data_IF_943680450942
#
_entry.id   IF_943680450942
#
_cell.length_a   1.000
_cell.length_b   1.000
_cell.length_c   1.000
_cell.angle_alpha   90.00
_cell.angle_beta   90.00
_cell.angle_gamma   90.00
#
_symmetry.space_group_name_H-M   'P 1'
#
loop_
_entity.id
_entity.type
_entity.pdbx_description
1 polymer ?
#
# COMPACT_ATOMS: atom_id res chain seq x y z
N UNK A 1 -6.52 -24.47 -5.90
CA UNK A 1 -5.48 -23.91 -5.14
C UNK A 1 -6.04 -24.23 -3.62
N UNK A 2 -5.04 -25.13 -3.25
CA UNK A 2 -4.76 -25.79 -1.70
C UNK A 2 -4.26 -24.69 -0.92
N UNK A 3 -5.97 -24.19 0.24
CA UNK A 3 -6.04 -23.78 1.04
C UNK A 3 -4.54 -23.91 1.99
N UNK A 4 -4.14 -22.70 2.69
CA UNK A 4 -3.15 -22.47 3.00
C UNK A 4 -3.74 -23.55 4.53
N UNK A 5 -2.89 -24.08 5.02
CA UNK A 5 -3.42 -24.86 6.83
C UNK A 5 -3.28 -23.72 7.95
N UNK A 6 -2.66 -22.39 7.81
CA UNK A 6 -2.61 -21.89 8.81
C UNK A 6 -2.68 -20.53 8.17
N UNK A 7 -3.79 -19.65 9.20
CA UNK A 7 -4.06 -18.21 8.60
C UNK A 7 -4.03 -17.27 9.80
N UNK A 8 -3.95 -15.74 9.48
CA UNK A 8 -4.48 -15.00 10.81
C UNK A 8 -5.41 -15.48 11.75
N UNK A 9 -6.77 -15.62 10.92
CA UNK A 9 -7.86 -16.02 11.51
C UNK A 9 -7.97 -17.19 12.39
N UNK A 10 -7.03 -18.08 12.25
CA UNK A 10 -6.48 -19.23 12.88
C UNK A 10 -5.69 -19.25 13.94
N UNK A 11 -5.09 -18.01 13.82
CA UNK A 11 -3.41 -17.69 14.94
C UNK A 11 -4.76 -16.84 16.00
N UNK A 12 -5.13 -15.79 15.86
CA UNK A 12 -6.36 -14.80 16.86
C UNK A 12 -6.95 -15.32 17.72
N UNK A 13 -7.64 -16.61 17.09
CA UNK A 13 -8.67 -17.21 18.45
C UNK A 13 -7.93 -18.07 19.24
N UNK A 14 -6.43 -18.32 18.87
CA UNK A 14 -5.87 -19.37 20.10
C UNK A 14 -4.92 -18.37 20.78
N UNK A 15 -3.87 -16.95 20.08
CA UNK A 15 -3.34 -16.75 21.10
C UNK A 15 -3.27 -15.04 21.38
N UNK A 16 -4.67 -14.48 20.38
CA UNK A 16 -4.87 -13.05 20.37
C UNK A 16 -5.38 -12.63 22.19
N UNK A 17 -5.69 -13.42 22.64
CA UNK A 17 -5.96 -12.99 24.09
C UNK A 17 -4.38 -13.05 25.40
N UNK A 18 -3.62 -13.75 25.28
CA UNK A 18 -2.13 -13.71 25.88
C UNK A 18 -1.79 -12.60 24.94
N UNK A 19 -1.75 -12.25 23.77
CA UNK A 19 -1.10 -10.89 22.88
C UNK A 19 -1.54 -9.67 23.69
N UNK A 20 -3.04 -9.47 23.64
CA UNK A 20 -3.59 -8.29 24.80
C UNK A 20 -3.08 -8.24 25.53
N UNK A 21 -3.00 -9.67 26.81
CA UNK A 21 -2.72 -9.01 27.72
C UNK A 21 -1.34 -8.28 28.18
N UNK A 22 -0.79 -9.19 27.45
CA UNK A 22 0.96 -8.63 27.34
C UNK A 22 1.32 -7.44 26.67
N UNK A 23 0.57 -7.29 25.77
CA UNK A 23 1.01 -5.48 24.93
C UNK A 23 -0.02 -4.50 24.94
N UNK A 24 0.40 -3.20 25.22
CA UNK A 24 -0.62 -2.50 25.02
C UNK A 24 -1.16 -1.95 23.25
N UNK A 25 -2.63 -1.95 22.87
CA UNK A 25 -2.52 -2.04 21.40
C UNK A 25 -3.72 -0.81 21.38
N UNK A 26 -3.42 0.67 20.18
CA UNK A 26 -4.24 0.92 19.89
C UNK A 26 -6.41 0.11 19.63
N UNK A 27 -7.39 1.33 20.11
CA UNK A 27 -8.17 0.80 19.90
C UNK A 27 -8.43 0.16 18.49
N UNK A 28 -7.75 0.49 17.67
CA UNK A 28 -8.02 0.10 15.38
C UNK A 28 -7.44 -0.81 15.85
N UNK A 29 -6.66 -1.74 16.68
CA UNK A 29 -5.88 -3.12 16.32
C UNK A 29 -6.69 -4.08 17.22
N UNK A 30 -7.34 -3.44 18.60
CA UNK A 30 -8.28 -3.81 19.25
C UNK A 30 -9.09 -4.88 18.28
N UNK A 31 -10.50 -3.87 17.67
CA UNK A 31 -11.36 -4.13 17.20
C UNK A 31 -10.68 -5.37 15.36
N UNK A 32 -10.40 -5.04 15.30
CA UNK A 32 -9.11 -5.80 13.79
C UNK A 32 -8.91 -7.16 14.42
N UNK A 33 -8.80 -7.04 15.35
CA UNK A 33 -8.35 -8.45 16.42
C UNK A 33 -9.91 -9.46 16.76
N UNK A 34 -10.26 -9.02 17.18
CA UNK A 34 -12.20 -9.42 17.80
C UNK A 34 -12.72 -9.64 16.41
N UNK A 35 -12.37 -8.43 15.25
CA UNK A 35 -13.13 -9.17 13.46
C UNK A 35 -12.52 -10.03 12.78
N UNK A 36 -11.51 -10.52 12.96
CA UNK A 36 -10.46 -11.64 13.12
C UNK A 36 -11.01 -13.10 14.14
N UNK A 37 -10.90 -12.80 14.88
CA UNK A 37 -11.61 -13.68 16.14
C UNK A 37 -13.16 -14.30 15.55
N UNK A 38 -13.65 -13.67 15.28
CA UNK A 38 -14.91 -14.12 15.37
C UNK A 38 -15.42 -14.55 13.69
N UNK A 39 -14.73 -13.85 12.84
CA UNK A 39 -14.77 -14.57 11.49
C UNK A 39 -15.50 -15.71 11.14
N UNK A 40 -16.32 -15.39 10.49
CA UNK A 40 -17.56 -17.50 10.63
C UNK A 40 -17.48 -17.92 11.07
N UNK A 41 -18.37 -17.38 12.57
CA UNK A 41 -18.66 -18.26 13.55
C UNK A 41 -20.58 -17.16 13.75
N UNK A 42 -20.84 -18.08 15.02
CA UNK A 42 -22.16 -17.77 15.24
C UNK A 42 -21.86 -16.04 15.60
N UNK A 43 -21.54 -15.80 15.80
CA UNK A 43 -21.07 -14.74 16.63
C UNK A 43 -21.88 -13.52 15.29
N UNK A 44 -21.11 -13.66 13.98
CA UNK A 44 -21.54 -12.77 12.90
C UNK A 44 -23.00 -13.48 12.31
N UNK A 45 -23.90 -14.15 12.97
CA UNK A 45 -24.54 -14.45 12.50
C UNK A 45 -24.65 -15.66 10.80
N UNK A 46 -25.64 -16.07 10.46
CA UNK A 46 -25.54 -17.01 9.57
C UNK A 46 -26.73 -17.08 8.41
N UNK A 47 -26.61 -18.21 7.83
CA UNK A 47 -27.88 -19.04 6.85
C UNK A 47 -27.93 -20.44 6.70
N UNK A 48 -28.77 -20.73 6.96
CA UNK A 48 -29.18 -22.30 7.26
C UNK A 48 -29.31 -22.72 5.04
N UNK A 49 -28.64 -23.49 4.87
CA UNK A 49 -28.57 -23.80 3.93
C UNK A 49 -28.58 -25.59 3.83
N UNK A 50 -30.19 -26.01 3.36
CA UNK A 50 -30.94 -27.39 3.27
C UNK A 50 -30.62 -27.59 1.33
N UNK A 51 -30.11 -28.69 1.68
CA UNK A 51 -29.77 -29.41 0.00
C UNK A 51 -31.89 -29.66 -0.63
N UNK A 52 -31.84 -29.34 -1.68
CA UNK A 52 -32.83 -29.83 -2.02
C UNK A 52 -33.28 -31.57 -2.36
N UNK A 53 -32.14 -32.05 -2.56
CA UNK A 53 -32.30 -33.71 -2.80
C UNK A 53 -32.03 -34.74 -1.82
N UNK A 54 -31.00 -33.80 -0.95
CA UNK A 54 -30.67 -34.90 0.42
C UNK A 54 -31.35 -33.89 1.59
N UNK A 55 -31.75 -34.82 2.60
CA UNK A 55 -31.80 -33.83 3.84
C UNK A 55 -30.24 -33.35 4.24
N UNK A 56 -29.82 -33.26 4.30
CA UNK A 56 -28.11 -32.25 4.38
C UNK A 56 -28.70 -31.02 4.35
N UNK A 57 -28.26 -30.54 5.67
CA UNK A 57 -28.19 -29.24 6.47
C UNK A 57 -26.64 -28.70 6.59
N UNK A 58 -26.49 -27.50 5.61
CA UNK A 58 -24.77 -26.76 6.01
C UNK A 58 -25.19 -25.33 6.96
N UNK A 59 -24.67 -24.88 7.74
CA UNK A 59 -24.94 -23.42 8.39
C UNK A 59 -23.69 -22.84 7.63
N UNK A 60 -23.89 -21.61 7.26
CA UNK A 60 -22.89 -20.92 6.55
C UNK A 60 -22.84 -19.72 7.30
N UNK A 61 -21.84 -19.68 8.36
CA UNK A 61 -21.96 -18.16 9.01
C UNK A 61 -21.33 -16.88 8.22
N UNK A 62 -21.64 -15.82 8.40
CA UNK A 62 -21.16 -14.53 7.53
C UNK A 62 -19.43 -14.23 7.93
N UNK A 63 -19.33 -13.70 7.02
CA UNK A 63 -17.58 -12.86 7.35
C UNK A 63 -17.56 -11.44 7.59
N UNK A 64 -16.64 -11.38 8.34
CA UNK A 64 -16.21 -9.89 9.13
C UNK A 64 -16.48 -8.75 7.95
N UNK A 65 -16.13 -8.95 6.74
CA UNK A 65 -16.09 -7.75 5.82
C UNK A 65 -15.28 -6.44 6.20
N UNK A 66 -14.32 -6.71 7.10
CA UNK A 66 -13.08 -6.08 7.04
C UNK A 66 -12.03 -5.92 6.44
N UNK A 67 -11.53 -5.07 5.42
CA UNK A 67 -10.63 -4.31 4.82
C UNK A 67 -9.22 -5.08 5.31
N UNK A 68 -9.25 -5.21 6.58
CA UNK A 68 -7.83 -5.80 7.34
C UNK A 68 -8.65 -7.61 7.34
N UNK A 69 -9.00 -7.76 6.52
CA UNK A 69 -9.28 -9.60 7.05
C UNK A 69 -8.78 -10.38 5.89
N UNK A 70 -7.85 -11.10 5.49
CA UNK A 70 -7.30 -11.53 4.15
C UNK A 70 -8.10 -12.41 3.72
N UNK A 71 -9.03 -12.51 4.28
CA UNK A 71 -10.56 -13.97 3.73
C UNK A 71 -11.43 -13.03 2.92
N UNK A 72 -11.49 -12.17 3.47
CA UNK A 72 -12.93 -11.40 2.84
C UNK A 72 -12.81 -10.36 1.38
N UNK A 73 -11.58 -9.68 1.74
CA UNK A 73 -11.38 -9.17 0.50
C UNK A 73 -11.23 -9.50 -1.00
N UNK A 74 -11.45 -11.22 -1.28
CA UNK A 74 -11.53 -11.37 -2.54
C UNK A 74 -12.24 -11.13 -3.92
N UNK A 75 -13.51 -10.51 -3.06
CA UNK A 75 -14.96 -10.50 -3.59
C UNK A 75 -14.71 -9.46 -4.60
N UNK A 76 -14.16 -8.66 -3.74
CA UNK A 76 -14.08 -6.72 -3.79
C UNK A 76 -13.06 -6.47 -4.79
N UNK A 77 -12.12 -7.07 -4.70
CA UNK A 77 -10.94 -7.10 -5.53
C UNK A 77 -10.95 -7.65 -6.83
N UNK A 78 -11.87 -8.91 -7.07
CA UNK A 78 -12.67 -8.80 -8.38
C UNK A 78 -13.21 -7.61 -9.11
N UNK A 79 -13.96 -7.64 -8.78
CA UNK A 79 -14.59 -6.30 -8.91
C UNK A 79 -14.05 -5.01 -9.60
N UNK A 80 -12.87 -4.44 -8.31
CA UNK A 80 -12.41 -3.73 -8.45
C UNK A 80 -11.52 -3.60 -9.99
N UNK A 81 -10.94 -5.12 -9.72
CA UNK A 81 -10.07 -5.09 -11.31
C UNK A 81 -10.73 -5.17 -12.54
N UNK A 82 -12.05 -6.06 -12.21
CA UNK A 82 -13.21 -5.72 -13.71
C UNK A 82 -13.68 -4.15 -14.03
N UNK A 83 -13.74 -3.06 -13.42
CA UNK A 83 -14.11 -2.00 -13.36
C UNK A 83 -13.32 -1.13 -13.91
N UNK A 84 -12.20 -1.50 -13.03
CA UNK A 84 -10.43 -0.59 -13.56
C UNK A 84 -9.86 -1.16 -14.82
N UNK A 85 -10.30 -2.65 -15.32
CA UNK A 85 -10.27 -3.01 -16.74
C UNK A 85 -10.81 -2.21 -17.83
N UNK A 86 -12.14 -1.80 -17.78
CA UNK A 86 -12.49 -1.00 -18.70
C UNK A 86 -12.45 0.12 -18.88
N UNK A 87 -11.60 0.78 -18.00
CA UNK A 87 -10.59 1.51 -18.05
C UNK A 87 -9.40 2.03 -19.17
N UNK A 88 -8.85 0.81 -19.40
CA UNK A 88 -8.04 0.51 -20.01
C UNK A 88 -7.91 0.85 -21.57
N UNK A 89 -6.85 1.93 -21.95
CA UNK A 89 -7.13 2.08 -23.37
C UNK A 89 -6.11 1.33 -24.38
N UNK A 90 -5.85 1.12 -25.34
CA UNK A 90 -5.29 0.26 -26.15
C UNK A 90 -3.86 1.43 -26.54
N UNK A 91 -3.16 1.69 -25.38
CA UNK A 91 -1.82 1.96 -25.45
C UNK A 91 -0.67 1.14 -24.67
N UNK A 92 -0.02 1.59 -25.18
CA UNK A 92 1.50 1.20 -24.09
C UNK A 92 0.92 1.72 -22.30
N UNK A 93 1.95 1.40 -21.80
CA UNK A 93 1.39 1.83 -20.43
C UNK A 93 3.10 1.53 -19.37
N UNK A 94 3.17 2.50 -18.23
CA UNK A 94 4.43 2.70 -17.72
C UNK A 94 3.85 2.49 -16.03
N UNK A 95 4.63 1.67 -15.25
CA UNK A 95 4.45 1.83 -13.81
C UNK A 95 5.85 2.57 -12.92
N UNK A 96 4.88 3.77 -12.27
CA UNK A 96 5.76 4.99 -12.53
C UNK A 96 5.35 4.81 -10.30
N UNK A 97 6.85 4.76 -10.10
CA UNK A 97 6.53 4.38 -8.23
C UNK A 97 6.91 5.56 -7.81
N UNK A 98 6.26 6.44 -7.09
CA UNK A 98 6.64 7.28 -5.95
C UNK A 98 7.24 7.27 -4.37
N UNK A 99 8.21 7.22 -3.67
CA UNK A 99 8.64 6.40 -2.75
C UNK A 99 9.33 7.73 -1.30
N UNK A 100 8.24 7.48 -0.21
CA UNK A 100 8.78 8.47 0.51
C UNK A 100 10.24 7.95 1.30
N UNK A 101 11.02 8.69 1.78
CA UNK A 101 12.18 8.28 2.39
C UNK A 101 12.27 8.28 3.82
N UNK A 102 12.75 6.77 4.27
CA UNK A 102 12.47 7.04 5.82
C UNK A 102 11.80 7.36 6.63
N UNK A 103 12.70 8.99 7.08
CA UNK A 103 12.16 10.13 7.57
C UNK A 103 10.89 10.17 7.70
N UNK A 104 10.49 10.41 6.46
CA UNK A 104 9.41 11.17 6.32
C UNK A 104 8.11 9.74 6.29
N UNK A 105 8.33 8.87 6.32
CA UNK A 105 7.88 7.29 6.53
C UNK A 105 7.65 7.19 8.06
N UNK A 106 8.14 7.83 9.06
CA UNK A 106 8.45 7.96 10.16
C UNK A 106 7.12 9.22 10.81
N UNK A 107 7.53 10.42 9.93
CA UNK A 107 6.29 11.03 10.12
C UNK A 107 4.71 10.52 10.01
N UNK A 108 4.83 10.04 8.68
CA UNK A 108 3.86 9.49 8.28
C UNK A 108 2.94 8.41 9.22
N UNK A 109 3.59 7.54 9.93
CA UNK A 109 3.28 6.52 10.80
C UNK A 109 1.91 7.59 11.78
N UNK A 110 2.39 8.14 12.06
CA UNK A 110 1.60 9.23 13.36
C UNK A 110 1.04 9.86 12.36
N UNK A 111 0.78 10.67 11.03
CA UNK A 111 -0.09 11.60 10.82
C UNK A 111 -0.09 10.77 9.02
N UNK A 112 -1.26 9.73 8.82
CA UNK A 112 -1.43 8.97 8.05
C UNK A 112 -2.30 9.50 6.72
N UNK A 113 -2.92 9.98 7.70
CA UNK A 113 -4.14 11.22 6.44
C UNK A 113 -3.51 11.91 5.78
N UNK A 114 -2.58 12.92 6.71
CA UNK A 114 -1.91 14.13 5.98
C UNK A 114 -1.03 14.11 5.28
N UNK A 115 -0.25 13.20 5.66
CA UNK A 115 1.58 12.74 5.01
C UNK A 115 1.02 11.88 3.40
N UNK A 116 -0.29 11.17 3.46
CA UNK A 116 -0.94 10.19 2.38
C UNK A 116 -1.75 11.25 1.80
N UNK A 117 -2.00 12.33 1.92
CA UNK A 117 -2.93 12.76 0.96
C UNK A 117 -1.89 14.05 0.06
N UNK A 118 -0.56 14.54 0.64
CA UNK A 118 0.21 14.90 0.13
C UNK A 118 0.94 14.05 -0.75
N UNK A 119 1.46 12.70 -0.06
CA UNK A 119 1.80 11.49 -1.15
C UNK A 119 1.09 11.49 -2.62
N UNK A 120 0.19 11.38 -2.56
CA UNK A 120 -1.13 11.78 -3.83
C UNK A 120 -1.02 12.99 -4.52
N UNK A 121 -1.28 13.90 -3.80
CA UNK A 121 -0.75 15.16 -4.35
C UNK A 121 0.34 15.43 -5.23
N UNK A 122 1.20 15.14 -5.02
CA UNK A 122 2.69 15.05 -4.95
C UNK A 122 2.89 14.56 -6.68
N UNK A 123 2.21 13.37 -6.07
CA UNK A 123 2.75 12.02 -7.21
C UNK A 123 1.57 12.53 -8.78
N UNK A 124 0.68 12.91 -8.39
CA UNK A 124 -0.27 13.47 -9.02
C UNK A 124 -0.02 14.65 -10.13
N UNK A 125 0.51 15.31 -9.22
CA UNK A 125 0.60 17.00 -10.25
C UNK A 125 2.22 16.51 -10.84
N UNK A 126 3.24 15.68 -10.11
CA UNK A 126 4.40 15.56 -10.82
C UNK A 126 4.67 15.61 -12.21
N UNK A 127 3.98 14.12 -12.99
CA UNK A 127 4.05 13.60 -14.06
C UNK A 127 3.18 15.13 -15.05
N UNK A 128 1.75 15.28 -14.36
CA UNK A 128 0.96 16.44 -14.78
C UNK A 128 1.69 17.80 -15.69
N UNK A 129 2.39 18.27 -14.26
CA UNK A 129 3.55 19.25 -14.71
C UNK A 129 4.76 19.18 -15.88
N UNK A 130 5.15 17.99 -15.87
CA UNK A 130 6.20 17.43 -16.89
C UNK A 130 5.46 17.14 -18.02
N UNK A 131 4.66 16.53 -18.07
CA UNK A 131 3.84 16.01 -19.50
C UNK A 131 3.39 16.53 -20.14
N UNK A 132 2.58 17.92 -19.78
CA UNK A 132 2.11 19.49 -20.17
C UNK A 132 3.19 20.36 -21.12
N UNK A 133 4.44 19.88 -20.58
CA UNK A 133 5.62 21.02 -20.83
C UNK A 133 5.77 20.40 -22.77
N UNK A 134 5.17 20.88 -23.56
CA UNK A 134 5.69 20.82 -25.21
C UNK A 134 6.87 20.07 -25.06
N UNK A 135 8.45 20.36 -24.67
CA UNK A 135 9.35 19.67 -24.74
C UNK A 135 8.99 18.12 -24.27
N UNK A 136 8.51 17.67 -23.42
CA UNK A 136 8.23 16.67 -22.92
C UNK A 136 6.63 15.72 -23.11
N UNK A 137 6.19 16.32 -24.57
CA UNK A 137 4.91 15.77 -25.31
C UNK A 137 4.08 16.15 -25.14
N UNK A 138 3.47 17.38 -24.49
CA UNK A 138 2.73 18.77 -24.40
C UNK A 138 1.55 18.34 -24.55
N UNK A 139 1.31 16.88 -23.00
CA UNK A 139 -0.33 16.29 -23.31
C UNK A 139 -0.65 15.94 -21.66
N UNK A 140 -1.70 15.96 -21.52
CA UNK A 140 -2.29 16.00 -19.97
C UNK A 140 -2.64 14.27 -19.77
N UNK A 141 -1.65 13.86 -19.00
CA UNK A 141 -1.37 12.17 -18.77
C UNK A 141 -2.83 12.38 -17.38
N UNK A 142 -3.20 10.84 -18.10
CA UNK A 142 -4.10 9.95 -17.19
C UNK A 142 -3.06 9.01 -15.98
N UNK A 143 -3.32 8.85 -15.19
CA UNK A 143 -2.80 7.16 -13.82
C UNK A 143 -3.74 7.08 -13.07
N UNK A 144 -3.78 6.29 -12.55
CA UNK A 144 -4.89 5.87 -11.14
C UNK A 144 -2.76 5.11 -10.43
N UNK A 145 -3.36 5.46 -8.80
CA UNK A 145 -1.89 5.42 -8.11
C UNK A 145 -2.54 4.51 -6.87
N UNK A 146 -2.11 3.37 -6.42
CA UNK A 146 -2.60 2.80 -5.69
C UNK A 146 -1.60 2.78 -4.30
N UNK A 147 -1.97 2.76 -3.04
CA UNK A 147 -1.13 3.23 -1.50
C UNK A 147 -0.33 1.89 -1.23
N UNK A 148 0.90 1.49 -1.02
CA UNK A 148 1.61 0.81 -0.35
C UNK A 148 2.20 1.15 0.69
N UNK A 149 1.78 1.02 1.77
CA UNK A 149 2.44 1.39 2.97
C UNK A 149 3.56 0.21 4.04
N UNK A 150 3.50 -0.68 3.23
CA UNK A 150 4.58 -1.72 3.81
C UNK A 150 5.31 -1.98 2.60
N UNK A 151 6.93 -2.45 2.91
CA UNK A 151 8.38 -3.17 1.93
C UNK A 151 7.98 -4.87 2.06
N UNK A 152 8.82 -5.27 1.53
CA UNK A 152 8.78 -6.80 1.44
C UNK A 152 9.21 -7.15 2.51
N UNK A 153 10.15 -6.41 3.10
CA UNK A 153 10.48 -6.49 4.63
C UNK A 153 9.54 -6.37 5.43
N UNK A 154 8.32 -5.72 5.08
CA UNK A 154 7.42 -5.97 6.51
C UNK A 154 7.43 -4.55 7.14
N UNK A 155 7.88 -3.94 7.27
CA UNK A 155 8.52 -2.96 7.76
C UNK A 155 7.69 -1.24 6.41
N UNK A 156 7.53 -0.70 7.71
CA UNK A 156 6.53 0.94 7.05
C UNK A 156 7.29 1.69 6.14
N UNK A 157 6.46 1.46 4.65
CA UNK A 157 7.48 2.24 3.99
C UNK A 157 6.11 2.48 2.67
N UNK A 158 5.82 3.79 2.91
CA UNK A 158 4.58 4.16 1.90
C UNK A 158 5.45 4.38 0.98
N UNK A 159 4.81 4.33 -0.15
CA UNK A 159 4.79 4.16 -1.62
C UNK A 159 3.75 4.00 -2.73
N UNK A 160 3.54 4.59 -3.66
CA UNK A 160 2.64 4.65 -4.54
C UNK A 160 3.18 4.35 -5.54
N UNK A 161 2.16 2.86 -6.23
CA UNK A 161 2.50 2.67 -7.45
C UNK A 161 1.16 2.78 -8.36
N UNK A 162 1.82 3.85 -9.88
CA UNK A 162 1.33 4.63 -10.33
C UNK A 162 1.11 3.91 -11.91
N UNK A 163 -0.10 3.60 -12.31
CA UNK A 163 0.09 3.06 -13.54
C UNK A 163 -0.41 4.03 -14.71
N UNK A 164 0.53 4.47 -15.55
CA UNK A 164 0.45 5.70 -16.75
C UNK A 164 0.26 5.23 -18.10
N UNK A 165 -0.51 5.42 -18.84
CA UNK A 165 -0.85 5.09 -20.29
C UNK A 165 0.01 5.99 -20.69
N UNK A 166 0.49 5.45 -21.68
CA UNK A 166 2.10 6.21 -22.55
C UNK A 166 1.59 7.70 -23.52
N UNK A 167 1.20 8.05 -22.84
CA UNK A 167 0.69 9.37 -23.32
C UNK A 167 -0.18 10.11 -22.51
N UNK A 168 -1.19 10.85 -23.35
CA UNK A 168 -1.99 12.34 -22.54
C UNK A 168 -3.00 12.92 -23.53
N UNK A 169 -4.01 13.51 -23.50
CA UNK A 169 -4.93 14.14 -24.14
C UNK A 169 -4.00 15.82 -24.85
N UNK A 170 -4.44 16.05 -26.19
CA UNK A 170 -4.04 17.30 -25.90
C UNK A 170 -4.53 18.52 -25.36
N UNK A 171 -3.98 19.48 -25.08
CA UNK A 171 -4.42 20.81 -24.02
C UNK A 171 -5.96 21.15 -24.28
N UNK A 172 -6.53 21.03 -25.63
CA UNK A 172 -8.18 21.08 -25.91
C UNK A 172 -8.53 20.40 -26.05
N UNK A 173 -8.47 18.71 -25.77
CA UNK A 173 -9.08 17.53 -25.60
C UNK A 173 -9.22 16.69 -26.47
N UNK A 174 -8.97 16.82 -27.95
CA UNK A 174 -9.41 16.85 -29.17
C UNK A 174 -8.51 15.30 -29.47
N UNK A 175 -7.61 15.28 -29.27
CA UNK A 175 -6.18 14.17 -29.90
C UNK A 175 -5.74 13.37 -28.58
N UNK A 176 -5.16 12.90 -28.78
CA UNK A 176 -4.36 11.67 -28.50
C UNK A 176 -2.94 12.17 -28.56
N UNK A 177 -1.96 12.51 -27.87
CA UNK A 177 -0.87 12.66 -27.77
C UNK A 177 0.14 11.74 -27.13
N UNK A 178 0.85 10.50 -27.71
CA UNK A 178 1.75 9.57 -27.23
C UNK A 178 2.92 9.82 -26.96
N UNK A 179 3.55 9.19 -26.11
CA UNK A 179 4.71 9.24 -25.58
C UNK A 179 5.86 8.22 -26.91
N UNK A 180 7.14 8.66 -26.75
CA UNK A 180 7.89 7.45 -27.37
C UNK A 180 7.52 6.05 -26.73
N UNK A 181 7.82 5.22 -27.81
CA UNK A 181 7.77 4.06 -27.44
C UNK A 181 8.68 3.25 -26.12
N UNK A 182 8.30 2.93 -24.98
CA UNK A 182 9.38 2.02 -23.79
C UNK A 182 9.56 3.33 -23.00
N UNK A 183 8.86 4.57 -23.17
CA UNK A 183 9.48 5.92 -22.44
C UNK A 183 8.70 6.84 -22.25
N UNK A 184 8.07 6.94 -20.91
CA UNK A 184 7.33 8.31 -20.40
C UNK A 184 8.06 9.34 -20.29
N UNK A 185 8.44 9.59 -19.03
CA UNK A 185 9.30 10.61 -18.64
C UNK A 185 10.40 10.47 -18.42
N UNK A 186 11.40 11.45 -18.17
CA UNK A 186 12.74 11.06 -17.56
C UNK A 186 12.66 11.40 -16.09
N UNK A 187 13.32 10.07 -15.49
CA UNK A 187 13.23 10.21 -13.50
C UNK A 187 13.93 11.08 -13.02
N UNK A 188 15.18 12.03 -13.95
CA UNK A 188 16.01 12.76 -13.90
C UNK A 188 15.33 14.01 -13.37
N UNK A 189 13.86 14.40 -13.80
CA UNK A 189 13.06 15.42 -14.10
C UNK A 189 12.34 15.40 -12.16
N UNK A 190 11.56 14.00 -13.05
CA UNK A 190 10.22 13.41 -12.12
C UNK A 190 10.94 13.46 -10.29
N UNK A 191 11.90 12.83 -10.21
CA UNK A 191 12.03 12.69 -8.72
C UNK A 191 12.55 14.12 -7.80
N UNK A 192 13.41 14.78 -8.57
CA UNK A 192 13.90 16.35 -7.97
C UNK A 192 12.40 17.64 -7.71
N UNK A 193 11.53 17.56 -8.72
CA UNK A 193 9.91 17.60 -8.96
C UNK A 193 9.02 17.51 -7.85
N UNK A 194 9.11 15.89 -7.75
CA UNK A 194 8.48 15.29 -6.60
C UNK A 194 8.73 15.22 -4.76
N UNK A 195 10.17 15.49 -5.04
CA UNK A 195 10.88 15.76 -3.56
C UNK A 195 10.38 17.54 -2.96
N UNK A 196 10.26 18.46 -4.26
CA UNK A 196 10.16 19.80 -3.98
C UNK A 196 8.60 19.84 -3.66
N UNK A 197 7.80 19.77 -4.37
CA UNK A 197 6.61 19.59 -4.15
C UNK A 197 5.55 18.94 -3.05
N UNK A 198 6.19 17.23 -2.70
CA UNK A 198 6.05 16.75 -1.57
C UNK A 198 6.75 17.96 -0.03
N UNK A 199 8.15 18.33 -0.24
CA UNK A 199 8.33 18.80 1.36
C UNK A 199 7.77 20.32 1.00
N UNK A 200 7.31 20.90 0.49
CA UNK A 200 6.55 22.40 0.35
C UNK A 200 5.43 21.78 1.33
N UNK A 201 4.19 20.82 0.34
CA UNK A 201 3.33 20.31 0.87
C UNK A 201 3.45 20.18 2.27
N UNK A 202 4.36 19.75 2.69
CA UNK A 202 4.77 18.73 4.31
C UNK A 202 5.08 20.24 4.87
N UNK A 203 5.48 21.13 5.09
CA UNK A 203 5.94 22.17 5.53
C UNK A 203 4.84 23.07 5.74
N UNK A 204 4.44 23.32 4.74
CA UNK A 204 3.05 24.12 4.55
C UNK A 204 1.75 23.42 5.92
N UNK A 205 2.24 22.03 6.05
CA UNK A 205 1.32 20.95 6.60
C UNK A 205 1.60 21.15 8.30
N UNK A 206 2.90 21.36 8.44
CA UNK A 206 3.35 21.68 9.80
C UNK A 206 3.25 22.85 10.09
N UNK A 207 3.70 23.96 9.42
CA UNK A 207 2.88 25.76 9.72
C UNK A 207 1.76 25.23 10.37
N UNK A 208 0.75 24.67 9.51
CA UNK A 208 -0.89 25.13 9.92
C UNK A 208 -1.24 24.11 11.56
N UNK A 209 -0.11 23.82 11.93
CA UNK A 209 -0.44 22.86 13.00
C UNK A 209 -0.83 21.22 12.96
N UNK A 210 -1.32 20.76 11.87
CA UNK A 210 -2.03 20.13 10.86
C UNK A 210 -1.05 18.55 11.78
N UNK A 211 0.03 18.38 11.75
CA UNK A 211 1.07 17.10 11.97
C UNK A 211 0.88 17.28 13.66
N UNK A 212 1.14 15.74 14.44
CA UNK A 212 1.17 15.33 15.27
C UNK A 212 2.77 14.67 15.18
N UNK A 213 3.61 15.24 16.46
CA UNK A 213 4.65 14.41 16.64
C UNK A 213 4.86 13.41 18.29
N UNK A 214 5.48 12.24 18.25
CA UNK A 214 5.64 11.38 19.87
C UNK A 214 6.60 10.77 19.63
N UNK A 215 7.38 9.78 20.44
CA UNK A 215 7.85 9.25 20.92
C UNK A 215 9.37 10.74 20.23
N UNK A 216 10.58 9.90 19.17
CA UNK A 216 11.71 10.10 18.81
C UNK A 216 11.39 11.32 18.06
N UNK A 217 9.68 11.98 17.45
CA UNK A 217 9.63 12.86 16.93
C UNK A 217 9.29 13.89 17.73
N UNK A 218 9.46 14.05 19.19
CA UNK A 218 8.66 14.89 20.14
C UNK A 218 8.56 16.19 20.09
N UNK A 219 10.59 16.85 19.29
CA UNK A 219 11.15 17.99 19.50
C UNK A 219 10.63 18.24 17.80
N UNK A 220 9.95 18.10 17.10
CA UNK A 220 9.43 18.36 15.81
C UNK A 220 8.30 19.09 15.49
N UNK A 221 7.27 19.78 16.58
CA UNK A 221 6.90 21.31 16.66
C UNK A 221 7.40 22.02 16.64
N UNK A 222 8.22 22.55 16.72
CA UNK A 222 9.41 23.54 16.34
C UNK A 222 9.79 23.82 14.91
N UNK A 223 9.32 24.77 14.49
CA UNK A 223 9.90 25.26 12.66
C UNK A 223 11.09 24.86 12.70
N UNK A 224 12.50 25.43 13.45
CA UNK A 224 14.00 25.44 13.46
C UNK A 224 13.95 23.75 13.73
N UNK A 225 13.92 23.35 14.73
CA UNK A 225 13.60 21.63 14.45
C UNK A 225 13.57 21.00 13.22
N UNK A 226 12.13 21.63 12.54
CA UNK A 226 11.72 20.78 11.70
C UNK A 226 12.10 21.17 10.36
N UNK A 227 12.79 22.19 10.27
CA UNK A 227 13.27 22.48 8.94
C UNK A 227 14.70 21.74 8.84
N UNK A 228 15.58 21.54 10.74
CA UNK A 228 16.45 21.00 10.47
C UNK A 228 16.49 19.35 9.96
N UNK A 229 15.16 18.98 10.47
CA UNK A 229 14.62 17.31 10.10
C UNK A 229 14.56 17.17 8.96
N UNK A 230 14.49 18.00 8.37
CA UNK A 230 13.86 18.08 6.66
C UNK A 230 15.28 18.56 5.70
N UNK A 231 16.17 19.16 6.13
CA UNK A 231 17.32 19.47 5.39
C UNK A 231 18.03 18.20 4.82
N UNK A 232 18.38 17.35 5.47
CA UNK A 232 19.11 16.49 4.46
C UNK A 232 17.90 15.94 3.15
N UNK A 233 16.75 16.00 3.45
CA UNK A 233 16.04 15.35 2.37
C UNK A 233 16.16 16.46 1.50
N UNK A 234 15.88 17.34 1.25
CA UNK A 234 16.24 18.30 0.28
C UNK A 234 17.24 18.64 -0.62
N UNK A 235 18.65 17.26 0.18
CA UNK A 235 19.78 16.96 -0.90
C UNK A 235 19.71 15.45 -1.31
N UNK A 236 19.20 14.65 -0.50
CA UNK A 236 19.04 13.44 -0.71
C UNK A 236 18.16 13.01 -2.00
N UNK A 237 18.62 12.02 -2.62
CA UNK A 237 18.32 11.67 -4.03
C UNK A 237 16.74 10.62 -3.57
N UNK A 238 15.47 10.84 -4.02
CA UNK A 238 14.23 10.69 -3.76
C UNK A 238 14.14 9.56 -4.61
N UNK A 239 13.65 8.18 -4.40
CA UNK A 239 13.36 6.84 -5.16
C UNK A 239 11.91 7.16 -5.97
N UNK A 240 12.37 7.47 -7.08
CA UNK A 240 11.12 7.91 -7.90
C UNK A 240 11.27 6.58 -9.00
N UNK A 241 11.11 5.81 -9.53
CA UNK A 241 11.31 5.03 -10.99
C UNK A 241 10.12 4.74 -11.94
N UNK A 242 10.55 4.18 -13.15
CA UNK A 242 9.66 4.20 -14.55
C UNK A 242 10.05 3.39 -14.99
N UNK A 243 9.01 2.32 -15.16
CA UNK A 243 9.38 0.91 -15.81
C UNK A 243 8.34 0.64 -16.34
N UNK A 244 8.83 0.18 -18.24
CA UNK A 244 7.48 -0.26 -18.64
C UNK A 244 7.06 -1.72 -18.21
N UNK A 245 5.68 -1.81 -18.09
CA UNK A 245 4.77 -3.24 -17.21
C UNK A 245 4.95 -4.17 -17.29
N UNK A 246 4.94 -4.75 -16.79
CA UNK A 246 5.67 -6.32 -16.70
C UNK A 246 4.33 -6.97 -17.65
N UNK A 247 4.28 -6.79 -18.97
CA UNK A 247 3.84 -7.09 -20.18
C UNK A 247 2.78 -6.40 -20.11
N UNK A 248 1.36 -6.63 -20.93
CA UNK A 248 0.36 -5.63 -21.13
C UNK A 248 -0.28 -5.11 -20.41
N UNK A 249 -1.26 -3.92 -20.67
CA UNK A 249 -2.09 -2.93 -19.52
C UNK A 249 -2.75 -3.82 -18.46
N UNK A 250 -3.44 -5.24 -19.02
CA UNK A 250 -4.30 -6.00 -18.41
C UNK A 250 -3.21 -6.59 -16.87
N UNK A 251 -1.93 -6.74 -17.17
CA UNK A 251 -1.20 -7.46 -16.70
C UNK A 251 -0.95 -6.43 -15.35
N UNK A 252 -0.12 -5.26 -15.65
CA UNK A 252 0.08 -3.97 -14.94
C UNK A 252 -1.27 -3.84 -13.69
N UNK A 253 -2.25 -4.15 -14.42
CA UNK A 253 -3.81 -3.64 -13.43
C UNK A 253 -3.97 -4.67 -13.06
N UNK A 254 -3.31 -6.32 -13.44
CA UNK A 254 -3.91 -7.60 -12.61
C UNK A 254 -2.63 -7.17 -11.36
N UNK A 255 -1.48 -7.10 -11.61
CA UNK A 255 -0.43 -7.27 -10.91
C UNK A 255 -0.72 -5.86 -9.77
N UNK A 256 -1.65 -5.00 -9.66
CA UNK A 256 -1.85 -3.97 -8.86
C UNK A 256 -3.20 -4.19 -8.20
N UNK A 257 -3.67 -4.61 -8.84
CA UNK A 257 -5.00 -5.10 -7.48
C UNK A 257 -4.95 -6.32 -6.99
N UNK A 258 -4.01 -6.82 -6.95
CA UNK A 258 -3.08 -8.30 -6.09
C UNK A 258 -2.96 -7.08 -4.64
N UNK A 259 -2.42 -5.78 -4.47
CA UNK A 259 -2.22 -4.98 -3.45
C UNK A 259 -3.28 -4.13 -2.89
N UNK A 260 -4.15 -3.90 -3.77
CA UNK A 260 -5.49 -2.93 -3.99
C UNK A 260 -6.20 -3.61 -2.51
N UNK A 261 -6.20 -4.57 -2.10
CA UNK A 261 -7.08 -5.76 -1.45
C UNK A 261 -6.08 -6.69 -0.59
N UNK A 262 -4.69 -6.26 -0.54
CA UNK A 262 -3.64 -7.45 0.90
C UNK A 262 -3.72 -7.04 2.01
N UNK A 263 -3.64 -7.52 2.92
CA UNK A 263 -3.21 -7.08 4.16
C UNK A 263 -1.54 -7.20 4.90
N UNK A 264 -1.49 -6.97 5.96
CA UNK A 264 0.13 -6.56 6.19
C UNK A 264 0.97 -7.93 6.00
N UNK A 265 0.61 -9.05 5.64
CA UNK A 265 1.28 -10.24 5.61
C UNK A 265 -0.15 -11.56 5.19
N UNK A 266 0.35 -12.21 4.01
CA UNK A 266 -0.48 -13.20 3.13
C UNK A 266 -0.38 -14.17 4.15
N UNK A 267 -1.53 -14.90 3.78
CA UNK A 267 -1.13 -16.66 4.49
C UNK A 267 -0.08 -17.34 4.04
N UNK A 268 0.11 -17.13 2.55
CA UNK A 268 1.40 -18.11 2.08
C UNK A 268 2.58 -17.75 2.63
N UNK A 269 2.89 -16.75 3.35
CA UNK A 269 3.33 -16.41 4.19
C UNK A 269 3.69 -17.09 5.03
N UNK A 270 2.61 -17.48 5.81
CA UNK A 270 2.63 -17.98 7.41
C UNK A 270 3.17 -19.39 7.05
N UNK A 271 4.12 -20.19 7.76
CA UNK A 271 4.80 -21.30 7.95
C UNK A 271 4.59 -22.08 9.05
N UNK A 272 4.68 -21.82 9.99
CA UNK A 272 4.47 -22.44 11.45
C UNK A 272 3.89 -21.82 12.28
N UNK A 273 3.30 -22.02 13.44
CA UNK A 273 2.38 -21.28 14.85
C UNK A 273 3.00 -22.49 15.31
N UNK A 274 3.21 -21.92 16.72
CA UNK A 274 3.71 -23.39 17.89
C UNK A 274 5.07 -22.39 18.53
N UNK A 275 4.76 -23.18 20.08
CA UNK A 275 5.50 -22.80 21.20
C UNK A 275 5.24 -21.25 21.29
N UNK A 276 4.55 -20.54 21.14
CA UNK A 276 4.28 -19.19 21.07
C UNK A 276 4.59 -18.06 20.44
N UNK A 277 5.01 -19.01 19.16
CA UNK A 277 5.62 -18.21 18.21
C UNK A 277 4.83 -18.56 17.09
N UNK A 278 4.94 -17.51 15.98
CA UNK A 278 4.62 -17.58 14.57
C UNK A 278 6.05 -17.56 13.41
N UNK A 279 6.21 -18.46 12.76
CA UNK A 279 7.01 -18.69 11.52
C UNK A 279 6.58 -17.42 10.57
N UNK A 280 7.41 -16.37 10.04
CA UNK A 280 6.41 -16.31 8.28
C UNK A 280 7.89 -15.92 7.44
N UNK A 281 7.82 -16.46 6.52
CA UNK A 281 8.69 -16.01 4.92
C UNK A 281 8.78 -14.45 4.99
N UNK A 282 10.16 -13.61 5.23
CA UNK A 282 10.03 -12.48 4.67
C UNK A 282 11.57 -12.11 3.93
N UNK A 283 11.41 -10.74 3.17
CA UNK A 283 12.70 -10.81 2.48
C UNK A 283 13.37 -9.90 2.86
N UNK A 284 14.91 -10.31 3.48
CA UNK A 284 15.85 -9.23 3.61
C UNK A 284 16.10 -8.07 2.58
N UNK A 285 16.55 -6.91 3.60
CA UNK A 285 17.45 -5.93 2.64
C UNK A 285 18.70 -6.48 1.69
N UNK A 286 18.80 -7.38 1.96
CA UNK A 286 20.36 -8.07 1.12
C UNK A 286 20.24 -7.82 -0.43
N UNK A 287 21.07 -7.52 -1.53
CA UNK A 287 20.67 -7.29 -2.48
C UNK A 287 20.16 -8.50 -3.30
N UNK A 288 20.46 -9.88 -2.42
CA UNK A 288 20.11 -11.08 -3.22
C UNK A 288 18.60 -11.32 -3.32
N UNK A 289 17.97 -10.66 -2.23
CA UNK A 289 16.41 -10.70 -1.61
C UNK A 289 16.20 -11.55 -1.02
N UNK A 290 17.41 -12.54 -0.62
CA UNK A 290 17.14 -13.62 0.24
C UNK A 290 15.77 -13.78 1.50
N UNK A 291 15.17 -15.05 1.13
CA UNK A 291 13.93 -15.18 1.78
C UNK A 291 14.28 -15.90 3.72
N UNK A 292 13.97 -15.13 4.20
CA UNK A 292 14.57 -15.24 5.68
C UNK A 292 13.44 -15.91 6.69
N UNK A 293 13.46 -16.50 7.52
CA UNK A 293 12.63 -16.95 7.99
C UNK A 293 12.74 -16.01 9.70
N UNK A 294 11.29 -15.65 9.93
CA UNK A 294 11.32 -14.59 11.20
C UNK A 294 10.31 -15.14 12.09
N UNK A 295 11.03 -15.58 13.03
CA UNK A 295 10.48 -15.78 14.66
C UNK A 295 10.76 -15.14 16.04
N UNK A 296 9.85 -14.57 16.71
CA UNK A 296 10.18 -13.48 17.44
C UNK A 296 11.65 -14.44 18.52
N UNK A 297 12.60 -13.42 18.52
CA UNK A 297 13.16 -14.23 19.67
C UNK A 297 13.14 -13.65 20.94
N UNK A 298 12.55 -13.70 21.91
CA UNK A 298 12.17 -12.77 22.85
C UNK A 298 13.32 -12.94 24.29
N UNK A 299 15.14 -13.32 23.09
CA UNK A 299 16.24 -12.33 24.33
C UNK A 299 16.40 -10.94 23.44
N UNK A 300 15.97 -10.31 22.45
CA UNK A 300 16.14 -9.03 22.50
C UNK A 300 17.30 -8.45 21.76
N UNK A 301 18.08 -8.85 20.79
CA UNK A 301 19.06 -8.34 20.32
C UNK A 301 18.50 -7.82 18.47
#
# INVERSE_FOLDING_TARGET
MLRPAIGLTDIFPQHGEAYRAEHKHPREHLRVMRLLETWRTATLRGHVKKCSRCDHIRIAYNSCRNRHCPKCQGSDRVKCLESRQEELLPVQYFDVVFTAPEQVARIAFHNKREVYDILFAATAQTPATIARDPTHGGAEPSFFAILHTGGQNLLHHPHLHSVVPGGGLSPDGTEWLGCRKGFFLPVRVLSPLFRCLFLEALEKAHQKGALRFSGELADLPGEDSFLQYLAPLRKAEWVVYSKPPFGGPLQALRYLGRHTHRVAISHQRILKVGEGRVTFQWKGLSPKGETELFGDDPSGR
#
